data_IF_497410898632
#
_entry.id   IF_497410898632
#
_cell.length_a   1.000
_cell.length_b   1.000
_cell.length_c   1.000
_cell.angle_alpha   90.00
_cell.angle_beta   90.00
_cell.angle_gamma   90.00
#
_symmetry.space_group_name_H-M   'P 1'
#
loop_
_entity.id
_entity.type
_entity.pdbx_description
1 polymer ?
#
# COMPACT_ATOMS: atom_id res chain seq x y z
N UNK A 1 -13.05 -14.63 2.30
CA UNK A 1 -12.05 -13.82 1.92
C UNK A 1 -11.12 -14.07 3.52
N UNK A 2 -10.43 -13.29 3.82
CA UNK A 2 -8.88 -13.53 5.13
C UNK A 2 -9.64 -12.16 6.21
N UNK A 3 -9.48 -12.08 7.15
CA UNK A 3 -9.33 -10.64 7.76
C UNK A 3 -9.08 -9.59 7.12
N UNK A 4 -7.94 -9.56 6.22
CA UNK A 4 -7.04 -8.94 5.29
C UNK A 4 -7.71 -8.59 3.91
N UNK A 5 -9.39 -9.16 3.57
CA UNK A 5 -10.01 -8.90 2.48
C UNK A 5 -10.27 -7.53 2.16
N UNK A 6 -9.93 -6.50 1.62
CA UNK A 6 -10.45 -4.93 1.98
C UNK A 6 -10.97 -4.59 0.13
N UNK A 7 -11.32 -5.83 -0.50
CA UNK A 7 -11.76 -5.63 -1.75
C UNK A 7 -13.72 -5.40 -1.43
N UNK A 8 -13.94 -5.10 -0.47
CA UNK A 8 -15.06 -4.38 -0.51
C UNK A 8 -14.41 -3.77 1.18
N UNK A 9 -15.46 -2.53 1.03
CA UNK A 9 -14.76 -1.43 2.10
C UNK A 9 -15.64 -2.13 3.68
N UNK A 10 -14.42 -1.89 4.70
CA UNK A 10 -15.30 -2.57 5.90
C UNK A 10 -14.35 -1.91 7.11
N UNK A 11 -14.72 -1.36 8.41
CA UNK A 11 -14.37 -1.09 9.29
C UNK A 11 -12.82 -1.70 9.77
N UNK A 12 -11.91 -1.08 9.83
CA UNK A 12 -10.76 -1.44 10.54
C UNK A 12 -10.90 -2.11 11.51
N UNK A 13 -11.53 -1.78 12.68
CA UNK A 13 -11.38 -1.82 14.09
C UNK A 13 -10.13 -2.48 14.68
N UNK A 14 -10.14 -3.20 15.07
CA UNK A 14 -8.90 -3.57 16.07
C UNK A 14 -7.56 -4.25 15.07
N UNK A 15 -8.01 -4.57 13.75
CA UNK A 15 -7.57 -5.50 13.18
C UNK A 15 -5.64 -4.24 12.90
N UNK A 16 -4.73 -5.15 13.30
CA UNK A 16 -3.63 -5.17 13.73
C UNK A 16 -2.98 -5.31 11.75
N UNK A 17 -2.28 -4.62 11.38
CA UNK A 17 -1.90 -5.18 9.84
C UNK A 17 -0.37 -4.33 9.66
N UNK A 18 0.39 -5.20 9.25
CA UNK A 18 2.07 -4.94 8.83
C UNK A 18 2.20 -6.15 7.45
N UNK A 19 1.06 -5.90 6.62
CA UNK A 19 1.16 -6.56 5.33
C UNK A 19 1.62 -5.95 3.95
N UNK A 20 2.23 -6.52 3.06
CA UNK A 20 2.26 -6.20 1.89
C UNK A 20 1.18 -6.83 1.13
N UNK A 21 0.61 -6.07 0.35
CA UNK A 21 -0.55 -6.68 -0.55
C UNK A 21 -0.03 -7.13 -1.96
N UNK A 22 -0.22 -8.20 -2.64
CA UNK A 22 -0.49 -7.78 -4.44
C UNK A 22 -1.37 -8.46 -5.16
N UNK A 23 -1.10 -8.32 -6.46
CA UNK A 23 -2.29 -8.53 -6.97
C UNK A 23 -3.65 -7.50 -7.09
N UNK A 24 -3.29 -6.50 -7.06
CA UNK A 24 -4.12 -4.92 -6.90
C UNK A 24 -5.02 -5.02 -8.17
N UNK A 25 -6.16 -4.62 -7.88
CA UNK A 25 -7.36 -4.46 -9.12
C UNK A 25 -6.66 -2.91 -9.05
N UNK A 26 -6.85 -2.72 -10.65
CA UNK A 26 -6.65 -1.71 -11.12
C UNK A 26 -8.24 -1.01 -11.94
N UNK A 27 -8.59 0.43 -11.31
CA UNK A 27 -9.41 1.32 -12.92
C UNK A 27 -8.48 1.22 -14.00
N UNK A 28 -9.51 1.87 -14.93
CA UNK A 28 -9.24 2.06 -16.61
C UNK A 28 -8.28 3.36 -16.78
N UNK A 29 -7.93 3.87 -15.89
CA UNK A 29 -6.51 4.81 -15.81
C UNK A 29 -5.62 4.16 -15.14
N UNK A 30 -5.27 2.73 -14.99
CA UNK A 30 -4.36 1.93 -14.51
C UNK A 30 -3.80 1.95 -12.74
N UNK A 31 -4.87 2.40 -12.34
CA UNK A 31 -4.04 2.87 -10.88
C UNK A 31 -4.99 2.10 -10.12
N UNK A 32 -4.46 1.75 -9.01
CA UNK A 32 -4.90 1.15 -7.66
C UNK A 32 -4.89 2.19 -6.95
N UNK A 33 -6.15 2.11 -6.09
CA UNK A 33 -6.21 2.92 -5.00
C UNK A 33 -6.62 2.15 -3.54
N UNK A 34 -6.45 2.90 -2.59
CA UNK A 34 -6.61 2.95 -1.55
C UNK A 34 -7.46 3.99 -1.01
N UNK A 35 -8.29 3.87 -0.14
CA UNK A 35 -8.94 4.79 0.51
C UNK A 35 -9.72 4.65 1.87
N UNK A 36 -9.01 5.55 3.05
CA UNK A 36 -9.16 5.61 3.90
C UNK A 36 -10.47 6.14 4.57
N UNK A 37 -11.16 6.02 4.77
CA UNK A 37 -13.09 6.77 5.33
C UNK A 37 -12.84 6.77 6.71
N UNK A 38 -12.63 8.14 7.37
CA UNK A 38 -13.36 8.53 8.71
C UNK A 38 -14.98 9.02 8.23
N UNK A 39 -15.39 9.27 9.79
CA UNK A 39 -16.62 10.06 9.92
C UNK A 39 -17.13 11.45 9.10
N UNK A 40 -15.37 11.79 8.79
CA UNK A 40 -16.13 13.34 8.00
C UNK A 40 -14.96 13.18 6.90
N UNK A 41 -14.04 12.81 6.88
CA UNK A 41 -13.28 12.79 5.71
C UNK A 41 -12.99 11.89 5.18
N UNK A 42 -12.37 11.99 3.81
CA UNK A 42 -11.75 10.12 2.97
C UNK A 42 -10.57 10.66 2.35
N UNK A 43 -9.66 10.08 2.94
CA UNK A 43 -8.40 10.47 2.23
C UNK A 43 -8.09 9.48 1.04
N UNK A 44 -7.81 9.59 0.60
CA UNK A 44 -7.36 8.50 -1.29
C UNK A 44 -6.03 8.48 -1.54
N UNK A 45 -5.22 7.37 -0.94
CA UNK A 45 -3.72 7.30 -2.38
C UNK A 45 -4.10 6.43 -3.56
N UNK A 46 -3.31 6.66 -4.28
CA UNK A 46 -3.41 6.22 -5.89
C UNK A 46 -1.48 5.71 -5.65
N UNK A 47 -1.60 4.49 -6.84
CA UNK A 47 -0.17 4.37 -7.36
C UNK A 47 -0.39 3.70 -8.60
N UNK A 48 0.57 3.99 -9.56
CA UNK A 48 0.58 3.47 -11.06
C UNK A 48 1.13 2.01 -10.96
N UNK A 49 1.01 1.86 -12.55
CA UNK A 49 1.88 0.24 -12.34
C UNK A 49 2.70 -0.50 -12.47
N UNK A 50 3.49 0.34 -11.51
CA UNK A 50 5.04 0.22 -11.69
C UNK A 50 5.54 0.09 -9.65
N UNK A 51 3.93 -0.22 -9.50
CA UNK A 51 4.32 -1.11 -7.83
C UNK A 51 2.85 -1.80 -7.92
N UNK A 52 3.70 -2.89 -8.51
CA UNK A 52 2.64 -4.08 -8.05
C UNK A 52 2.58 -4.36 -6.91
N UNK A 53 3.74 -3.93 -5.49
CA UNK A 53 3.58 -4.05 -4.12
C UNK A 53 2.38 -3.10 -3.36
N UNK A 54 1.93 -3.32 -2.42
CA UNK A 54 1.83 -2.39 -1.48
C UNK A 54 1.97 -3.05 0.21
N UNK A 55 2.80 -1.85 1.12
CA UNK A 55 2.24 -2.32 1.85
C UNK A 55 1.18 -1.87 3.20
N UNK A 56 0.65 -1.79 3.83
CA UNK A 56 -0.29 -1.05 4.64
C UNK A 56 -0.20 -1.87 6.01
N UNK A 57 0.56 -0.64 6.63
CA UNK A 57 1.26 -0.50 8.16
C UNK A 57 0.22 0.52 9.41
N UNK A 58 -0.83 -0.68 10.36
CA UNK A 58 -1.85 0.36 11.22
C UNK A 58 -0.56 1.01 12.29
N UNK A 59 0.22 1.02 12.55
CA UNK A 59 1.49 1.69 13.66
C UNK A 59 1.02 1.12 14.92
N UNK A 60 0.93 -0.36 14.61
CA UNK A 60 0.61 -1.30 16.57
C UNK A 60 1.46 -1.04 17.21
N UNK A 61 3.03 -1.23 16.42
CA UNK A 61 4.45 -1.65 17.13
C UNK A 61 5.22 -0.26 17.15
N UNK A 62 4.67 0.60 17.17
CA UNK A 62 4.86 2.03 17.94
C UNK A 62 5.23 2.41 18.87
N UNK A 63 5.46 3.14 19.87
CA UNK A 63 5.27 3.49 21.11
C UNK A 63 3.58 4.05 21.33
N UNK A 64 2.84 3.25 22.30
CA UNK A 64 1.83 3.51 22.18
C UNK A 64 0.89 4.97 22.05
N UNK A 65 1.74 5.85 23.04
CA UNK A 65 1.13 6.95 22.53
C UNK A 65 1.16 7.74 21.03
N UNK A 66 1.52 7.17 20.07
CA UNK A 66 1.50 7.11 18.44
C UNK A 66 0.91 5.92 17.94
N UNK A 67 0.21 5.09 18.52
CA UNK A 67 -0.49 3.71 17.99
C UNK A 67 -1.95 4.39 17.17
N UNK A 68 -1.56 4.10 16.14
CA UNK A 68 -3.02 4.05 15.18
C UNK A 68 -3.43 5.52 15.34
N UNK A 69 -2.82 7.04 15.29
CA UNK A 69 -3.15 7.74 14.74
C UNK A 69 -3.29 8.19 13.08
N UNK A 70 -2.51 7.05 12.56
CA UNK A 70 -2.51 7.21 11.23
C UNK A 70 -2.13 5.49 10.80
N UNK A 71 -1.93 5.39 9.29
CA UNK A 71 -1.81 4.22 8.84
C UNK A 71 -0.51 4.68 7.82
N UNK A 72 0.40 3.71 7.86
CA UNK A 72 1.49 3.43 6.39
C UNK A 72 0.41 2.87 5.06
N UNK A 73 0.71 3.90 3.86
CA UNK A 73 0.43 2.72 2.81
C UNK A 73 2.01 3.27 1.83
N UNK A 74 2.42 2.71 1.63
CA UNK A 74 3.72 2.07 0.89
C UNK A 74 3.43 1.43 -0.23
N UNK A 75 3.35 2.45 -1.25
CA UNK A 75 3.86 1.53 -2.71
C UNK A 75 5.04 0.82 -3.41
N UNK A 76 5.55 -0.64 -3.35
CA UNK A 76 6.33 -0.91 -3.95
C UNK A 76 6.72 -1.41 -4.61
N UNK A 77 7.72 -1.64 -5.72
CA UNK A 77 8.34 -2.28 -6.65
C UNK A 77 8.31 -3.87 -6.94
N UNK A 78 8.91 -4.50 -5.72
CA UNK A 78 8.98 -6.25 -5.11
C UNK A 78 8.28 -5.97 -3.83
N UNK A 79 8.18 -7.26 -3.63
CA UNK A 79 7.89 -7.74 -2.03
C UNK A 79 9.03 -7.30 -0.80
N UNK A 80 8.76 -7.44 0.33
CA UNK A 80 9.78 -7.64 1.51
C UNK A 80 10.76 -8.73 0.97
N UNK A 81 11.77 -8.18 1.71
CA UNK A 81 12.80 -9.32 0.89
C UNK A 81 12.92 -9.74 -0.05
N UNK A 82 12.34 -9.11 -1.43
CA UNK A 82 12.65 -9.84 -2.84
C UNK A 82 13.88 -9.75 -3.04
N UNK A 83 14.95 -8.97 -2.93
CA UNK A 83 16.71 -9.48 -3.16
C UNK A 83 16.91 -10.80 -2.74
N UNK A 84 16.00 -11.47 -1.86
CA UNK A 84 16.33 -12.98 -1.62
C UNK A 84 15.68 -14.19 -2.50
N UNK A 85 14.48 -13.60 -3.13
CA UNK A 85 14.21 -14.47 -4.20
C UNK A 85 13.80 -14.11 -5.27
N UNK A 86 14.51 -12.86 -5.44
CA UNK A 86 14.20 -11.97 -7.01
C UNK A 86 13.22 -11.96 -7.25
N UNK A 87 12.19 -11.79 -6.64
CA UNK A 87 10.32 -11.88 -6.97
C UNK A 87 10.67 -10.54 -7.42
N UNK A 88 10.13 -10.02 -8.40
CA UNK A 88 9.70 -8.49 -8.62
C UNK A 88 11.06 -7.47 -8.53
N UNK A 89 12.32 -7.99 -8.31
CA UNK A 89 13.31 -6.87 -8.34
C UNK A 89 13.56 -6.33 -10.08
N UNK A 90 13.63 -5.34 -9.75
CA UNK A 90 14.25 -4.91 -10.81
C UNK A 90 15.79 -4.47 -11.00
N UNK A 91 15.94 -5.30 -12.07
CA UNK A 91 17.42 -4.87 -12.30
C UNK A 91 18.08 -3.85 -13.14
N UNK A 92 18.69 -2.91 -12.68
CA UNK A 92 18.68 -1.74 -13.49
C UNK A 92 20.75 -1.72 -14.19
N UNK A 93 20.78 -1.90 -15.43
CA UNK A 93 22.04 -2.13 -15.67
C UNK A 93 23.01 -0.36 -15.64
N UNK A 94 24.46 0.03 -15.59
CA UNK A 94 24.91 0.98 -15.29
C UNK A 94 23.79 2.18 -16.79
N UNK A 95 23.42 3.41 -15.89
CA UNK A 95 22.57 4.45 -16.85
C UNK A 95 21.22 3.70 -17.20
N UNK A 96 20.84 2.60 -16.77
CA UNK A 96 19.45 2.88 -16.68
C UNK A 96 18.73 3.32 -15.56
N UNK A 97 17.29 3.14 -15.92
CA UNK A 97 16.47 4.41 -15.00
C UNK A 97 15.16 3.93 -14.47
N UNK A 98 14.37 3.46 -13.56
CA UNK A 98 13.65 3.28 -13.11
C UNK A 98 12.63 4.52 -12.75
N UNK A 99 11.15 4.30 -13.10
CA UNK A 99 9.94 6.29 -12.55
C UNK A 99 8.56 5.06 -12.66
N UNK A 100 8.39 5.64 -11.25
CA UNK A 100 6.80 5.17 -10.99
C UNK A 100 6.33 6.60 -10.34
N UNK A 101 5.23 6.89 -10.53
CA UNK A 101 4.08 7.78 -9.48
C UNK A 101 2.77 7.20 -8.95
N UNK A 102 3.02 7.95 -7.91
CA UNK A 102 1.63 7.69 -6.67
C UNK A 102 1.62 9.22 -6.34
N UNK A 103 0.18 9.14 -5.68
CA UNK A 103 -0.37 10.76 -5.29
C UNK A 103 -1.38 10.35 -3.74
N UNK A 104 -1.86 11.62 -3.50
CA UNK A 104 -3.18 11.48 -2.42
C UNK A 104 -3.78 12.60 -2.86
N UNK A 105 -4.61 12.19 -2.84
CA UNK A 105 -6.09 13.05 -3.12
C UNK A 105 -6.73 13.22 -1.48
N UNK A 106 -6.36 14.42 -0.71
CA UNK A 106 -7.42 14.68 0.65
C UNK A 106 -8.83 15.18 -0.10
N UNK A 107 -9.98 14.65 0.43
CA UNK A 107 -11.30 14.73 0.13
C UNK A 107 -11.46 15.39 1.54
#
# INVERSE_FOLDING_TARGET
GTPYDFRQARRLGELAIDRAFTGLERGPDGRAWVHLAGAARTTSFWLDGTHPWLEIYTADSVPPTEHRKGLGVEPMTCPPNGFAGGIDVISLEPGAGHTGSWGIKAG
#
